data_IF_662898704001
#
_entry.id   IF_662898704001
#
_cell.length_a   1.000
_cell.length_b   1.000
_cell.length_c   1.000
_cell.angle_alpha   90.00
_cell.angle_beta   90.00
_cell.angle_gamma   90.00
#
_symmetry.space_group_name_H-M   'P 1'
#
loop_
_entity.id
_entity.type
_entity.pdbx_description
1 polymer ?
#
# COMPACT_ATOMS: atom_id res chain seq x y z
N UNK A 1 -38.34 -43.79 16.70
CA UNK A 1 -37.94 -42.32 16.53
C UNK A 1 -36.54 -42.47 17.08
N UNK A 2 -35.64 -41.84 16.13
CA UNK A 2 -34.17 -41.20 15.90
C UNK A 2 -34.04 -39.60 15.59
N UNK A 3 -34.02 -39.00 16.72
CA UNK A 3 -33.68 -37.50 16.60
C UNK A 3 -32.51 -36.80 15.53
N UNK A 4 -32.04 -35.67 15.15
CA UNK A 4 -31.69 -35.04 14.33
C UNK A 4 -30.56 -34.54 15.45
N UNK A 5 -29.29 -35.00 15.29
CA UNK A 5 -27.96 -34.29 15.68
C UNK A 5 -27.94 -32.76 14.89
N UNK A 6 -28.50 -31.59 15.42
CA UNK A 6 -28.18 -30.38 15.17
C UNK A 6 -27.06 -30.28 15.62
N UNK A 7 -25.82 -30.42 14.62
CA UNK A 7 -24.56 -29.89 14.53
C UNK A 7 -24.33 -28.14 14.11
N UNK A 8 -24.21 -27.51 15.27
CA UNK A 8 -23.86 -26.00 15.68
C UNK A 8 -22.57 -25.70 15.19
N UNK A 9 -22.78 -25.22 13.76
CA UNK A 9 -21.60 -24.39 13.21
C UNK A 9 -20.83 -23.38 13.85
N UNK A 10 -20.19 -23.36 15.21
CA UNK A 10 -19.65 -21.96 15.08
C UNK A 10 -18.45 -21.30 14.12
N UNK A 11 -19.56 -20.07 13.58
CA UNK A 11 -18.49 -19.13 13.14
C UNK A 11 -17.93 -18.38 13.44
N UNK A 12 -16.60 -18.57 14.08
CA UNK A 12 -15.75 -18.17 14.50
C UNK A 12 -14.95 -16.84 13.55
N UNK A 13 -16.14 -15.91 13.58
CA UNK A 13 -15.25 -14.65 12.89
C UNK A 13 -14.50 -14.22 13.80
N UNK A 14 -13.08 -14.66 12.99
CA UNK A 14 -11.98 -14.43 13.14
C UNK A 14 -11.54 -12.23 12.89
N UNK A 15 -12.41 -11.16 14.14
CA UNK A 15 -11.99 -10.14 14.03
C UNK A 15 -10.58 -9.70 13.60
N UNK A 16 -10.24 -9.56 12.43
CA UNK A 16 -8.80 -8.89 11.75
C UNK A 16 -8.98 -7.70 13.35
N UNK A 17 -8.26 -7.50 14.24
CA UNK A 17 -8.01 -6.48 14.84
C UNK A 17 -6.76 -5.85 13.76
N UNK A 18 -7.30 -4.46 13.38
CA UNK A 18 -6.76 -3.49 12.80
C UNK A 18 -6.06 -3.21 13.95
N UNK A 19 -4.57 -3.57 14.38
CA UNK A 19 -3.31 -3.11 14.89
C UNK A 19 -3.38 -1.52 14.44
N UNK A 20 -4.03 -0.61 14.85
CA UNK A 20 -3.60 0.68 15.32
C UNK A 20 -2.26 1.29 14.64
N UNK A 21 -1.85 2.27 13.92
CA UNK A 21 -0.72 3.07 13.53
C UNK A 21 -0.74 3.94 15.13
N UNK A 22 0.40 4.13 15.94
CA UNK A 22 0.16 5.10 16.95
C UNK A 22 1.16 6.16 16.27
N UNK A 23 0.02 7.18 16.49
CA UNK A 23 0.58 8.86 16.45
C UNK A 23 2.47 9.00 17.04
N UNK A 24 3.02 9.07 16.24
CA UNK A 24 4.42 9.38 16.45
C UNK A 24 4.28 11.37 16.64
N UNK A 25 4.06 11.38 18.13
CA UNK A 25 4.96 13.08 18.10
C UNK A 25 5.68 13.89 16.92
N UNK A 26 5.08 14.81 15.91
CA UNK A 26 6.10 15.34 14.97
C UNK A 26 6.69 16.09 15.13
N UNK A 27 8.21 15.88 15.13
CA UNK A 27 9.43 17.03 15.32
C UNK A 27 8.86 18.16 14.57
N UNK A 28 9.67 19.18 15.07
CA UNK A 28 9.14 20.49 14.07
C UNK A 28 9.12 20.37 12.42
N UNK A 29 7.96 21.00 12.15
CA UNK A 29 7.62 20.58 10.69
C UNK A 29 8.60 20.97 9.77
N UNK A 30 9.72 21.26 10.10
CA UNK A 30 10.69 21.95 9.09
C UNK A 30 12.23 21.68 9.01
N UNK A 31 12.32 21.00 10.26
CA UNK A 31 13.80 20.46 11.39
C UNK A 31 14.32 19.08 10.65
N UNK A 32 15.37 19.02 10.44
CA UNK A 32 16.16 17.56 10.00
C UNK A 32 15.63 16.80 10.99
N UNK A 33 15.14 15.55 10.78
CA UNK A 33 15.02 14.10 11.51
C UNK A 33 16.27 13.59 12.18
N UNK A 34 16.40 13.63 13.63
CA UNK A 34 17.43 13.04 14.55
C UNK A 34 17.54 11.15 13.32
N UNK A 35 18.79 11.22 14.15
CA UNK A 35 18.60 9.53 14.05
C UNK A 35 17.95 8.85 15.11
N UNK A 36 17.76 8.00 15.10
CA UNK A 36 17.32 7.37 16.08
C UNK A 36 15.61 7.49 16.52
N UNK A 37 15.34 8.69 15.62
CA UNK A 37 13.61 8.65 15.56
C UNK A 37 12.55 7.63 15.17
N UNK A 38 12.06 7.31 16.04
CA UNK A 38 10.92 6.46 15.94
C UNK A 38 10.01 7.41 15.08
N UNK A 39 10.13 7.26 13.70
CA UNK A 39 9.16 7.43 12.49
C UNK A 39 7.69 6.91 12.15
N UNK A 40 7.51 5.67 12.66
CA UNK A 40 6.47 4.36 12.50
C UNK A 40 6.50 3.68 13.83
N UNK A 41 5.55 3.28 13.88
CA UNK A 41 5.74 1.94 15.53
C UNK A 41 4.24 1.85 15.51
N UNK A 42 3.93 0.12 15.66
CA UNK A 42 2.83 -0.58 16.32
C UNK A 42 2.53 -1.20 17.64
N UNK A 43 1.77 -1.38 17.80
CA UNK A 43 1.11 -1.83 19.37
C UNK A 43 1.13 -3.00 19.26
N UNK A 44 0.96 -3.73 18.09
CA UNK A 44 0.83 -5.42 18.15
C UNK A 44 1.13 -5.84 16.61
N UNK A 45 2.23 -6.21 16.63
CA UNK A 45 3.53 -6.40 17.13
C UNK A 45 4.09 -5.28 17.58
N UNK A 46 4.97 -5.25 18.55
CA UNK A 46 5.65 -4.19 18.40
C UNK A 46 6.87 -3.67 17.40
N UNK A 47 6.65 -3.26 16.69
CA UNK A 47 7.45 -2.54 15.18
C UNK A 47 8.01 -1.55 15.40
N UNK A 48 8.77 -1.21 15.44
CA UNK A 48 9.32 0.21 14.93
C UNK A 48 10.18 0.27 13.85
N UNK A 49 9.96 1.40 13.12
CA UNK A 49 10.62 2.11 12.01
C UNK A 49 11.46 3.12 12.81
N UNK A 50 12.64 3.34 12.74
CA UNK A 50 13.53 3.95 13.31
C UNK A 50 14.75 4.46 11.83
N UNK A 51 14.87 5.96 11.74
CA UNK A 51 15.74 6.32 11.21
C UNK A 51 16.93 6.32 11.13
N UNK A 52 17.98 6.04 10.50
CA UNK A 52 19.78 6.07 10.54
C UNK A 52 20.39 6.89 10.10
N UNK A 53 19.92 7.49 9.28
CA UNK A 53 20.82 8.50 8.74
C UNK A 53 19.36 9.82 8.24
N UNK A 54 19.25 10.81 8.92
CA UNK A 54 18.58 11.76 8.26
C UNK A 54 19.16 12.53 7.35
N UNK A 55 18.60 13.21 6.13
CA UNK A 55 18.88 14.23 5.62
C UNK A 55 18.94 15.67 5.80
N UNK A 56 19.68 16.25 5.60
CA UNK A 56 19.77 17.89 5.88
C UNK A 56 18.85 18.40 5.51
N UNK A 57 18.20 18.25 4.73
CA UNK A 57 17.45 19.06 3.86
C UNK A 57 15.99 18.48 3.14
N UNK A 58 15.87 17.10 3.00
CA UNK A 58 14.60 16.82 2.08
C UNK A 58 13.75 15.42 2.02
N UNK A 59 14.71 14.30 2.99
CA UNK A 59 14.54 13.25 3.34
C UNK A 59 15.00 12.76 4.66
N UNK A 60 14.58 11.09 4.22
CA UNK A 60 15.11 10.08 5.38
C UNK A 60 15.54 9.11 4.88
N UNK A 61 17.03 9.08 4.74
CA UNK A 61 17.75 7.81 4.50
C UNK A 61 18.19 6.42 5.39
N UNK A 62 18.24 5.33 4.69
CA UNK A 62 18.62 4.37 6.02
C UNK A 62 17.40 3.98 7.25
N UNK A 63 16.47 3.46 6.86
CA UNK A 63 15.59 3.03 7.81
C UNK A 63 16.28 1.71 8.54
N UNK A 64 15.51 1.66 10.18
CA UNK A 64 16.00 0.58 10.76
C UNK A 64 14.33 -0.13 10.88
N UNK A 65 13.91 -1.02 11.35
CA UNK A 65 12.62 -2.04 11.88
C UNK A 65 13.36 -2.42 12.36
N UNK A 66 12.20 -2.52 13.62
CA UNK A 66 12.53 -3.35 15.21
C UNK A 66 11.48 -3.89 14.82
N UNK A 67 11.32 -5.36 15.14
CA UNK A 67 10.23 -5.95 15.64
C UNK A 67 10.90 -7.86 16.54
N UNK A 68 10.00 -7.03 18.03
CA UNK A 68 10.21 -7.76 19.29
C UNK A 68 11.99 -7.44 19.19
N UNK A 69 12.74 -8.50 19.35
CA UNK A 69 14.48 -8.71 19.70
C UNK A 69 14.85 -8.61 18.53
N UNK A 70 14.48 -8.49 17.00
CA UNK A 70 14.98 -9.05 15.82
C UNK A 70 14.78 -7.02 15.57
N UNK A 71 16.40 -6.29 14.90
CA UNK A 71 16.56 -5.24 14.45
C UNK A 71 17.53 -5.42 13.30
N UNK A 72 16.56 -4.96 12.14
CA UNK A 72 17.64 -4.74 10.96
C UNK A 72 17.61 -3.45 10.49
N UNK A 73 18.32 -3.11 9.57
CA UNK A 73 18.65 -2.23 8.74
C UNK A 73 18.30 -2.13 7.13
N UNK A 74 18.02 -1.10 6.60
CA UNK A 74 17.64 -1.36 5.08
C UNK A 74 18.27 0.08 4.65
N UNK A 75 19.48 0.14 4.59
CA UNK A 75 19.88 1.50 4.11
C UNK A 75 19.62 1.75 2.50
N UNK A 76 18.47 0.90 2.15
CA UNK A 76 18.32 1.56 0.46
C UNK A 76 16.85 2.24 0.87
N UNK A 77 16.23 2.22 1.72
CA UNK A 77 14.55 2.94 1.80
C UNK A 77 15.08 4.27 1.89
N UNK A 78 14.15 4.78 1.45
CA UNK A 78 14.34 6.40 1.99
C UNK A 78 12.71 7.00 2.19
N UNK A 79 12.47 7.59 2.77
CA UNK A 79 11.00 8.62 2.62
C UNK A 79 11.25 10.42 2.93
N UNK A 80 10.51 10.95 2.77
CA UNK A 80 10.70 12.60 2.66
C UNK A 80 10.56 12.35 4.67
N UNK A 81 11.33 13.77 4.52
CA UNK A 81 11.29 14.36 6.08
C UNK A 81 10.14 14.60 7.07
N UNK A 82 8.51 15.12 5.75
CA UNK A 82 7.54 16.12 5.92
C UNK A 82 6.59 14.83 7.24
N UNK A 83 6.73 15.33 8.50
CA UNK A 83 6.04 14.55 9.46
C UNK A 83 4.27 14.53 8.83
N UNK A 84 3.81 14.68 8.12
CA UNK A 84 2.43 14.50 7.86
C UNK A 84 2.67 12.96 6.60
N UNK A 85 3.53 12.88 6.12
CA UNK A 85 3.53 11.83 4.88
C UNK A 85 5.14 11.05 5.37
N UNK A 86 5.03 10.77 6.74
CA UNK A 86 5.60 9.38 7.62
C UNK A 86 5.39 8.34 7.17
N UNK A 87 6.31 7.52 6.89
CA UNK A 87 6.02 6.07 6.76
C UNK A 87 4.87 5.48 7.41
N UNK A 88 3.97 4.67 6.57
CA UNK A 88 2.56 3.90 6.85
C UNK A 88 3.10 2.47 7.20
N UNK A 89 2.31 1.84 7.81
CA UNK A 89 3.12 0.52 8.63
C UNK A 89 1.49 0.08 8.41
N UNK A 90 1.57 -1.27 7.48
CA UNK A 90 0.52 -2.46 7.56
C UNK A 90 1.35 -4.25 8.25
N UNK A 91 0.22 -4.72 8.82
CA UNK A 91 0.87 -5.74 9.09
C UNK A 91 -0.14 -6.78 8.88
N UNK A 92 0.38 -7.65 8.11
CA UNK A 92 -0.76 -9.21 7.35
C UNK A 92 0.22 -10.04 6.56
N UNK A 93 -0.73 -11.21 6.59
CA UNK A 93 0.00 -12.56 5.83
C UNK A 93 -0.39 -12.29 4.19
N UNK A 94 0.55 -11.39 3.49
CA UNK A 94 0.82 -10.70 1.97
C UNK A 94 1.17 -11.74 1.18
N UNK A 95 2.11 -12.89 1.98
CA UNK A 95 2.90 -13.53 1.51
C UNK A 95 2.19 -15.01 1.20
N UNK A 96 0.90 -15.61 1.62
CA UNK A 96 0.08 -16.58 1.57
C UNK A 96 0.80 -17.80 2.33
N UNK A 97 2.04 -17.30 3.37
CA UNK A 97 2.84 -18.26 4.12
C UNK A 97 2.42 -18.43 5.43
N UNK A 98 1.52 -18.14 5.98
CA UNK A 98 0.78 -18.18 7.28
C UNK A 98 1.40 -17.37 8.26
N UNK A 99 2.34 -16.61 7.73
CA UNK A 99 3.33 -15.89 8.99
C UNK A 99 2.97 -14.36 8.91
N UNK A 100 2.80 -13.45 9.59
CA UNK A 100 2.42 -11.79 9.40
C UNK A 100 4.06 -11.55 8.95
N UNK A 101 3.60 -10.82 8.00
CA UNK A 101 4.25 -9.10 7.00
C UNK A 101 4.33 -8.04 7.67
N UNK A 102 5.38 -7.27 7.27
CA UNK A 102 5.32 -5.88 7.75
C UNK A 102 5.56 -5.56 6.38
N UNK A 103 4.45 -4.64 6.09
CA UNK A 103 4.08 -4.03 4.99
C UNK A 103 4.56 -2.43 4.83
N UNK A 104 5.25 -1.47 4.86
CA UNK A 104 5.61 -0.66 5.06
C UNK A 104 5.65 0.11 3.93
N UNK A 105 4.88 1.42 3.72
CA UNK A 105 4.50 2.82 2.55
C UNK A 105 5.58 3.86 2.56
N UNK A 106 6.12 3.86 1.97
CA UNK A 106 7.20 4.98 2.10
C UNK A 106 6.79 6.07 0.96
N UNK A 107 7.18 7.74 1.61
CA UNK A 107 6.24 8.85 0.36
C UNK A 107 8.10 9.20 0.07
N UNK A 108 8.12 8.84 -1.21
CA UNK A 108 9.44 8.67 -1.94
C UNK A 108 10.05 10.27 -2.80
N UNK A 109 8.64 10.93 -2.64
CA UNK A 109 8.85 12.27 -3.37
C UNK A 109 7.26 12.94 -3.52
N UNK A 110 7.48 14.28 -2.96
CA UNK A 110 6.09 15.39 -2.63
C UNK A 110 6.72 16.32 -3.83
N UNK A 111 5.09 16.82 -4.42
CA UNK A 111 5.24 17.96 -5.46
C UNK A 111 3.58 18.45 -5.55
N UNK A 112 3.58 19.38 -6.15
CA UNK A 112 2.45 20.05 -6.73
C UNK A 112 1.15 19.34 -7.13
N UNK A 113 0.71 18.57 -6.30
CA UNK A 113 -0.14 17.65 -6.64
C UNK A 113 0.50 16.09 -7.25
N UNK A 114 1.66 15.56 -6.80
CA UNK A 114 1.91 14.85 -7.16
C UNK A 114 2.58 13.60 -5.54
N UNK A 115 2.07 12.78 -5.16
CA UNK A 115 2.94 11.79 -4.03
C UNK A 115 3.06 10.74 -4.70
N UNK A 116 4.53 10.73 -4.69
CA UNK A 116 5.22 9.04 -5.12
C UNK A 116 5.28 7.94 -3.59
N UNK A 117 4.51 7.06 -4.19
CA UNK A 117 4.75 5.91 -3.16
C UNK A 117 5.54 5.09 -3.60
N UNK A 118 6.56 4.70 -2.68
CA UNK A 118 6.76 3.35 -2.65
C UNK A 118 6.61 2.22 -1.54
N UNK A 119 6.55 0.66 -2.11
CA UNK A 119 6.10 -0.21 -1.12
C UNK A 119 7.25 -0.80 -0.77
N UNK A 120 7.33 -1.59 0.82
CA UNK A 120 8.21 -2.58 1.50
C UNK A 120 7.72 -3.81 2.15
N UNK A 121 7.89 -4.61 1.59
CA UNK A 121 7.29 -5.74 2.24
C UNK A 121 8.68 -6.90 3.15
N UNK A 122 8.63 -6.82 4.44
CA UNK A 122 9.42 -7.80 5.33
C UNK A 122 9.13 -8.98 6.29
N UNK A 123 9.20 -9.94 5.84
CA UNK A 123 8.75 -10.86 6.54
C UNK A 123 8.97 -10.58 8.52
N UNK A 124 8.03 -10.97 8.97
CA UNK A 124 8.16 -11.08 10.49
C UNK A 124 8.29 -12.86 10.76
N UNK A 125 9.56 -13.09 12.03
CA UNK A 125 10.28 -12.11 12.55
C UNK A 125 11.56 -11.45 11.93
N UNK A 126 11.75 -12.21 11.15
CA UNK A 126 13.18 -12.34 10.49
C UNK A 126 13.58 -11.18 9.55
N UNK A 127 12.60 -10.81 9.48
CA UNK A 127 13.03 -9.23 8.59
C UNK A 127 13.48 -8.98 7.34
N UNK A 128 13.13 -10.31 6.91
CA UNK A 128 13.94 -10.72 5.30
C UNK A 128 13.07 -9.90 4.31
N UNK A 129 13.48 -9.02 3.29
CA UNK A 129 13.14 -8.01 2.50
C UNK A 129 12.15 -9.62 1.40
N UNK A 130 11.21 -9.17 0.90
CA UNK A 130 10.51 -9.46 0.18
C UNK A 130 10.56 -8.64 -1.07
N UNK A 131 10.55 -8.81 -2.66
CA UNK A 131 10.69 -7.95 -3.62
C UNK A 131 9.27 -7.71 -4.10
N UNK A 132 8.52 -6.42 -4.50
CA UNK A 132 7.50 -6.38 -4.62
C UNK A 132 7.65 -5.74 -6.13
N UNK A 133 7.36 -6.23 -7.33
CA UNK A 133 7.05 -6.03 -8.67
C UNK A 133 6.25 -4.44 -8.88
N UNK A 134 6.34 -3.49 -9.42
CA UNK A 134 5.79 -2.21 -9.46
C UNK A 134 4.34 -2.63 -10.16
N UNK A 135 3.36 -2.33 -10.51
CA UNK A 135 2.19 -2.32 -10.72
C UNK A 135 1.92 -1.76 -12.48
N UNK A 136 2.39 -0.79 -12.87
CA UNK A 136 2.32 -0.01 -14.12
C UNK A 136 3.00 -0.81 -15.14
N UNK A 137 3.76 -1.21 -15.26
CA UNK A 137 3.83 -2.35 -16.06
C UNK A 137 2.53 -3.53 -16.86
N UNK A 138 2.66 -4.00 -15.19
CA UNK A 138 1.21 -5.11 -15.72
C UNK A 138 0.11 -4.49 -15.87
N UNK A 139 -0.35 -3.15 -15.47
CA UNK A 139 -1.68 -2.48 -15.70
C UNK A 139 -1.13 -2.30 -17.24
N UNK A 140 -0.04 -1.74 -17.98
CA UNK A 140 0.02 -1.48 -19.63
C UNK A 140 -0.69 -2.32 -20.34
N UNK A 141 -0.11 -3.98 -20.11
CA UNK A 141 -0.02 -5.03 -20.69
C UNK A 141 -1.68 -5.74 -20.83
N UNK A 142 -2.41 -5.28 -19.65
CA UNK A 142 -3.72 -5.81 -19.04
C UNK A 142 -4.46 -5.07 -19.27
N UNK A 143 -4.40 -3.41 -19.15
CA UNK A 143 -5.73 -2.51 -19.03
C UNK A 143 -5.46 -2.00 -20.44
N UNK A 144 -6.78 -1.89 -21.38
CA UNK A 144 -6.99 -1.03 -22.38
C UNK A 144 -8.20 0.08 -22.24
N UNK A 145 -7.54 1.43 -22.34
CA UNK A 145 -8.14 2.86 -21.69
C UNK A 145 -9.01 3.19 -23.31
N UNK A 146 -10.34 3.07 -23.37
CA UNK A 146 -10.98 4.12 -24.04
C UNK A 146 -11.60 5.60 -23.73
N UNK A 147 -12.24 6.28 -24.72
CA UNK A 147 -12.46 7.54 -24.19
C UNK A 147 -13.47 7.96 -22.61
N UNK A 148 -14.02 6.89 -22.49
CA UNK A 148 -15.47 6.76 -21.52
C UNK A 148 -15.13 5.26 -20.75
N UNK A 149 -14.36 4.40 -21.31
CA UNK A 149 -14.04 3.07 -20.61
C UNK A 149 -12.75 2.53 -20.29
N UNK A 150 -13.19 1.55 -19.63
CA UNK A 150 -11.61 1.08 -19.15
C UNK A 150 -11.91 -1.14 -19.70
N UNK A 151 -10.74 -1.46 -20.54
CA UNK A 151 -11.44 -2.94 -20.61
C UNK A 151 -9.91 -3.85 -19.89
N UNK A 152 -10.38 -4.73 -19.15
CA UNK A 152 -9.90 -5.90 -18.75
C UNK A 152 -9.94 -6.81 -18.45
N UNK A 153 -9.44 -8.13 -18.35
CA UNK A 153 -10.27 -9.29 -17.80
C UNK A 153 -10.97 -9.65 -18.78
N UNK A 154 -10.91 -9.27 -20.03
CA UNK A 154 -12.31 -9.81 -20.73
C UNK A 154 -13.31 -8.72 -20.49
N UNK A 155 -13.41 -8.08 -19.13
CA UNK A 155 -14.52 -7.20 -19.26
C UNK A 155 -14.03 -5.43 -19.44
N UNK A 156 -15.20 -4.74 -20.18
CA UNK A 156 -15.43 -3.59 -20.37
C UNK A 156 -16.38 -3.00 -19.09
N UNK A 157 -15.85 -1.81 -18.77
CA UNK A 157 -16.29 -0.34 -17.28
C UNK A 157 -16.25 0.63 -17.95
N UNK A 158 -17.64 1.31 -18.33
CA UNK A 158 -18.23 2.56 -18.51
C UNK A 158 -17.49 3.35 -17.38
N UNK A 159 -16.65 4.39 -17.42
CA UNK A 159 -16.09 5.39 -16.36
C UNK A 159 -17.25 6.01 -16.01
N UNK A 160 -17.55 6.15 -14.51
CA UNK A 160 -18.16 7.70 -14.58
C UNK A 160 -17.39 8.58 -14.45
N UNK A 161 -17.95 9.82 -15.64
CA UNK A 161 -17.35 10.96 -16.09
C UNK A 161 -17.99 11.75 -14.99
N UNK A 162 -17.58 13.10 -14.60
CA UNK A 162 -17.55 14.42 -13.76
C UNK A 162 -18.14 15.55 -15.23
N UNK A 163 -19.11 16.40 -14.38
CA UNK A 163 -19.85 16.95 -15.49
C UNK A 163 -18.41 18.00 -15.75
N UNK A 164 -18.07 18.05 -17.64
CA UNK A 164 -17.23 18.61 -18.01
C UNK A 164 -15.67 17.59 -18.23
N UNK A 165 -15.92 16.58 -17.93
CA UNK A 165 -14.89 15.27 -18.12
C UNK A 165 -15.16 15.04 -19.61
N UNK A 166 -16.06 15.59 -20.18
CA UNK A 166 -16.17 14.76 -22.07
C UNK A 166 -15.24 14.94 -22.85
N UNK A 167 -14.16 15.53 -22.39
CA UNK A 167 -13.08 16.17 -23.01
C UNK A 167 -12.26 14.98 -24.31
N UNK A 168 -11.30 14.99 -25.33
CA UNK A 168 -11.20 14.54 -26.62
C UNK A 168 -10.17 13.24 -26.09
N UNK A 169 -9.54 13.33 -25.15
CA UNK A 169 -8.75 12.44 -24.19
C UNK A 169 -9.17 11.27 -24.42
N UNK A 170 -8.41 9.99 -24.21
CA UNK A 170 -8.81 8.66 -23.44
C UNK A 170 -8.48 8.92 -21.68
N UNK A 171 -8.84 8.20 -21.11
CA UNK A 171 -8.55 7.60 -19.85
C UNK A 171 -7.48 7.26 -19.54
N UNK A 172 -6.60 7.60 -19.05
CA UNK A 172 -5.37 7.19 -18.75
C UNK A 172 -4.96 6.59 -17.05
N UNK A 173 -4.31 5.61 -17.16
CA UNK A 173 -3.20 5.64 -15.37
C UNK A 173 -3.03 7.13 -14.99
N UNK A 174 -3.85 7.47 -13.76
CA UNK A 174 -2.78 8.72 -13.06
C UNK A 174 -1.66 8.43 -12.23
N UNK A 175 -0.85 9.55 -11.69
CA UNK A 175 0.33 10.02 -11.02
C UNK A 175 0.83 8.89 -10.14
N UNK A 176 -0.50 9.12 -9.59
CA UNK A 176 -0.63 8.33 -8.06
C UNK A 176 -0.70 6.53 -8.03
N UNK A 177 -0.18 6.22 -7.25
CA UNK A 177 0.14 4.40 -6.60
C UNK A 177 0.24 4.56 -5.13
N UNK A 178 -1.25 4.50 -4.15
CA UNK A 178 -0.91 4.06 -3.10
C UNK A 178 -1.00 2.57 -2.97
N UNK A 179 -0.51 2.26 -1.37
CA UNK A 179 -0.70 0.41 -1.38
C UNK A 179 -1.62 0.83 0.06
N UNK A 180 -1.99 -0.72 0.47
CA UNK A 180 -2.65 -1.19 1.44
C UNK A 180 -2.92 -2.63 1.64
N UNK A 181 -3.64 -2.84 2.48
CA UNK A 181 -3.44 -4.52 2.54
C UNK A 181 -4.84 -4.96 2.97
N UNK A 182 -5.49 -5.28 2.15
CA UNK A 182 -6.45 -6.19 1.78
C UNK A 182 -7.11 -7.34 1.97
N UNK A 183 -7.75 -7.73 3.22
CA UNK A 183 -8.33 -9.14 3.09
C UNK A 183 -6.65 -10.86 3.21
N UNK A 184 -5.68 -9.57 3.59
CA UNK A 184 -4.49 -10.66 3.63
C UNK A 184 -3.89 -10.59 2.45
N UNK A 185 -4.21 -9.34 1.48
CA UNK A 185 -3.35 -9.62 0.60
C UNK A 185 -2.59 -7.60 0.24
N UNK A 186 -1.54 -7.63 -0.19
CA UNK A 186 -0.93 -6.56 -0.93
C UNK A 186 -1.83 -6.09 -2.22
N UNK A 187 -2.00 -4.64 -1.77
CA UNK A 187 -2.76 -3.82 -3.38
C UNK A 187 -2.23 -2.53 -3.48
N UNK A 188 -2.05 -2.49 -4.77
CA UNK A 188 -1.92 -1.16 -5.24
C UNK A 188 -3.06 -0.60 -5.73
N UNK A 189 -3.52 0.61 -5.34
CA UNK A 189 -4.40 1.41 -5.60
C UNK A 189 -3.78 2.62 -6.72
N UNK A 190 -4.45 2.18 -7.91
CA UNK A 190 -3.46 3.00 -9.00
C UNK A 190 -5.02 4.09 -9.63
N UNK A 191 -4.53 5.57 -9.60
CA UNK A 191 -5.74 6.08 -9.73
C UNK A 191 -5.89 6.15 -11.48
N UNK A 192 -7.65 6.60 -11.82
CA UNK A 192 -8.22 6.31 -13.22
C UNK A 192 -8.26 7.80 -13.41
N UNK A 193 -7.39 8.33 -14.66
CA UNK A 193 -7.81 10.04 -14.66
C UNK A 193 -8.56 9.90 -16.07
N UNK A 194 -9.40 11.07 -16.49
CA UNK A 194 -9.97 11.13 -17.69
C UNK A 194 -10.18 13.13 -17.63
N UNK A 195 -9.20 13.48 -18.83
CA UNK A 195 -8.68 14.30 -18.59
C UNK A 195 -8.18 15.12 -17.11
N UNK A 196 -8.76 15.87 -16.57
CA UNK A 196 -8.59 16.40 -15.62
C UNK A 196 -9.18 15.71 -14.52
N UNK A 197 -9.98 14.59 -14.66
CA UNK A 197 -11.37 14.19 -13.68
C UNK A 197 -10.40 12.83 -13.30
N UNK A 198 -10.25 13.16 -11.57
CA UNK A 198 -10.57 11.30 -11.03
C UNK A 198 -11.52 10.73 -11.74
N UNK A 199 -11.62 9.36 -12.10
CA UNK A 199 -12.88 8.70 -12.39
C UNK A 199 -12.80 7.07 -11.63
N UNK A 200 -12.02 6.87 -10.85
CA UNK A 200 -12.00 6.31 -9.72
C UNK A 200 -10.50 5.47 -9.67
N UNK A 201 -10.63 4.14 -9.20
CA UNK A 201 -9.16 3.00 -9.41
C UNK A 201 -9.12 2.39 -9.69
N UNK A 202 -7.56 2.06 -10.10
CA UNK A 202 -7.57 0.05 -10.61
C UNK A 202 -7.20 -0.34 -9.14
N UNK A 203 -7.61 -1.53 -8.65
CA UNK A 203 -7.00 -2.28 -7.80
C UNK A 203 -6.47 -3.16 -7.84
N UNK A 204 -4.84 -3.75 -7.88
CA UNK A 204 -4.14 -4.39 -8.28
C UNK A 204 -4.11 -5.38 -7.10
N UNK A 205 -4.51 -6.62 -6.98
CA UNK A 205 -4.00 -7.74 -6.10
C UNK A 205 -2.47 -8.94 -6.12
N UNK A 206 -1.85 -8.59 -5.03
CA UNK A 206 -0.78 -9.19 -5.68
C UNK A 206 -0.85 -10.75 -5.24
N UNK A 207 0.00 -11.19 -5.19
CA UNK A 207 0.40 -12.92 -4.53
C UNK A 207 1.93 -13.04 -4.73
N UNK A 208 2.18 -13.81 -3.86
CA UNK A 208 3.48 -14.58 -3.89
C UNK A 208 3.68 -15.83 -5.11
N UNK A 209 5.05 -15.56 -5.44
CA UNK A 209 5.26 -16.41 -6.70
C UNK A 209 6.77 -15.97 -6.60
N UNK A 210 7.50 -17.27 -6.38
CA UNK A 210 9.02 -17.73 -6.25
C UNK A 210 9.73 -16.39 -5.06
N UNK A 211 9.07 -16.21 -4.30
CA UNK A 211 9.64 -15.78 -3.13
C UNK A 211 9.65 -14.20 -2.96
N UNK A 212 8.29 -13.58 -4.44
CA UNK A 212 8.42 -12.34 -4.66
C UNK A 212 6.77 -12.20 -4.83
N UNK A 213 6.57 -10.33 -4.70
CA UNK A 213 4.95 -10.22 -4.36
C UNK A 213 5.10 -9.82 -6.20
N UNK A 214 3.87 -10.44 -6.73
CA UNK A 214 3.72 -9.95 -8.53
C UNK A 214 2.25 -9.52 -8.27
N UNK A 215 2.12 -8.95 -9.15
CA UNK A 215 0.49 -8.31 -9.61
C UNK A 215 -0.44 -9.92 -10.55
N UNK A 216 -1.36 -10.00 -9.65
CA UNK A 216 -2.65 -11.17 -10.06
C UNK A 216 -3.52 -10.79 -10.80
N UNK A 217 -4.19 -9.67 -10.43
CA UNK A 217 -5.60 -9.61 -10.96
C UNK A 217 -5.78 -7.91 -10.96
N UNK A 218 -6.73 -7.44 -11.57
CA UNK A 218 -6.81 -6.41 -11.72
C UNK A 218 -8.31 -5.78 -11.30
N UNK A 219 -9.09 -5.20 -10.78
CA UNK A 219 -10.23 -4.89 -10.71
C UNK A 219 -10.61 -3.02 -10.68
N UNK A 220 -11.74 -2.48 -11.08
CA UNK A 220 -12.07 -1.36 -10.89
C UNK A 220 -12.73 -1.24 -9.52
N UNK A 221 -12.56 0.68 -8.88
CA UNK A 221 -13.16 1.07 -7.90
C UNK A 221 -13.07 2.28 -7.92
N UNK A 222 -15.12 2.49 -7.95
CA UNK A 222 -15.11 3.76 -8.06
C UNK A 222 -16.07 4.57 -6.94
N UNK A 223 -15.97 4.48 -5.64
CA UNK A 223 -16.62 3.84 -4.53
C UNK A 223 -16.64 5.66 -3.87
N UNK A 224 -15.11 6.11 -3.91
CA UNK A 224 -14.51 7.39 -3.59
C UNK A 224 -15.11 8.41 -4.34
N UNK A 225 -15.75 8.13 -5.18
CA UNK A 225 -16.53 9.51 -6.10
C UNK A 225 -18.29 9.81 -5.58
N UNK A 226 -18.69 8.90 -4.48
CA UNK A 226 -20.08 9.27 -4.21
C UNK A 226 -19.31 10.27 -2.87
#
# INVERSE_FOLDING_TARGET
MRAPLIAALSLLLSQSAVAGQVPVPPPSPYGSVPAGTVVAQFVRPDVKLLTLKPLLSQGIQSLRVTAGPVTRAFPAWRSISNPTFWPGLAVGDVTGDRHADLVVTLMTDEGTGVAVYDVRVVTLPNLREIAVAPPLPYLRAHVRFGAASLAFSGRMVRLPLPEGADGPHHARIGDQVRWDVRGGHLVALVEVQKDWAFTGRLVVVYRSQAGHLVPASVTYDSSELK
#
